data_IF_511295107833
#
_entry.id   IF_511295107833
#
_cell.length_a   1.000
_cell.length_b   1.000
_cell.length_c   1.000
_cell.angle_alpha   90.00
_cell.angle_beta   90.00
_cell.angle_gamma   90.00
#
_symmetry.space_group_name_H-M   'P 1'
#
loop_
_entity.id
_entity.type
_entity.pdbx_description
1 polymer ?
#
# COMPACT_ATOMS: atom_id res chain seq x y z
N UNK A 1 19.16 -49.48 9.31
CA UNK A 1 19.62 -49.50 7.69
C UNK A 1 19.30 -48.05 7.48
N UNK A 2 20.29 -47.41 7.35
CA UNK A 2 19.72 -46.07 7.23
C UNK A 2 19.30 -45.00 5.87
N UNK A 3 17.90 -44.68 6.04
CA UNK A 3 17.75 -43.72 5.43
C UNK A 3 17.50 -41.90 6.39
N UNK A 4 18.19 -41.79 6.69
CA UNK A 4 18.76 -40.64 6.24
C UNK A 4 18.65 -39.74 5.44
N UNK A 5 18.19 -39.82 4.15
CA UNK A 5 17.96 -39.05 3.21
C UNK A 5 18.27 -37.39 3.17
N UNK A 6 19.54 -37.43 2.97
CA UNK A 6 19.97 -35.76 2.84
C UNK A 6 18.78 -34.98 2.51
N UNK A 7 18.10 -34.45 2.92
CA UNK A 7 17.47 -33.24 2.42
C UNK A 7 18.09 -31.81 2.02
N UNK A 8 18.87 -32.32 1.12
CA UNK A 8 19.47 -30.71 0.29
C UNK A 8 19.01 -29.80 0.98
N UNK A 9 19.62 -28.79 1.81
CA UNK A 9 18.93 -27.44 1.90
C UNK A 9 18.93 -26.70 1.00
N UNK A 10 17.59 -26.56 0.15
CA UNK A 10 17.13 -26.01 -0.86
C UNK A 10 17.12 -24.36 -0.63
N UNK A 11 17.21 -23.82 -1.17
CA UNK A 11 17.44 -22.13 -1.11
C UNK A 11 16.51 -21.67 -0.53
N UNK A 12 16.39 -21.19 1.18
CA UNK A 12 14.74 -20.80 1.58
C UNK A 12 15.24 -19.56 1.29
N UNK A 13 14.20 -18.74 0.99
CA UNK A 13 13.94 -17.42 0.59
C UNK A 13 13.98 -16.79 1.67
N UNK A 14 14.94 -15.69 1.47
CA UNK A 14 14.93 -14.89 3.11
C UNK A 14 13.80 -14.34 4.10
N UNK A 15 13.59 -13.97 4.80
CA UNK A 15 12.61 -13.36 5.63
C UNK A 15 12.35 -12.06 5.16
N UNK A 16 11.06 -11.44 5.44
CA UNK A 16 10.69 -9.87 4.66
C UNK A 16 11.88 -8.66 5.49
N UNK A 17 12.22 -9.35 6.70
CA UNK A 17 13.30 -8.14 7.12
C UNK A 17 14.62 -8.06 7.13
N UNK A 18 15.15 -9.95 6.44
CA UNK A 18 16.40 -10.14 6.20
C UNK A 18 16.59 -9.35 4.56
N UNK A 19 15.60 -9.11 4.21
CA UNK A 19 15.48 -8.74 3.02
C UNK A 19 15.30 -7.48 2.78
N UNK A 20 15.25 -6.62 3.78
CA UNK A 20 15.13 -5.30 3.91
C UNK A 20 17.04 -4.63 4.26
N UNK A 21 17.25 -4.99 5.39
CA UNK A 21 18.74 -5.24 5.80
C UNK A 21 19.40 -5.40 4.28
N UNK A 22 19.33 -6.21 3.58
CA UNK A 22 19.98 -6.61 2.24
C UNK A 22 20.20 -5.22 1.14
N UNK A 23 18.32 -4.90 1.29
CA UNK A 23 18.32 -4.10 0.23
C UNK A 23 19.26 -2.59 1.23
N UNK A 24 18.98 -2.31 2.23
CA UNK A 24 19.68 -1.29 2.68
C UNK A 24 21.17 -1.10 2.40
N UNK A 25 21.88 -2.69 2.38
CA UNK A 25 23.34 -2.20 2.33
C UNK A 25 23.35 -2.50 0.88
N UNK A 26 22.56 -2.41 0.08
CA UNK A 26 22.37 -2.38 -1.55
C UNK A 26 22.42 -1.44 -1.66
N UNK A 27 21.33 -0.38 -1.51
CA UNK A 27 21.38 0.96 -1.39
C UNK A 27 22.56 1.45 -1.02
N UNK A 28 23.36 1.55 0.07
CA UNK A 28 24.12 2.39 0.78
C UNK A 28 25.39 1.91 -0.18
N UNK A 29 25.41 0.76 -0.77
CA UNK A 29 26.84 0.31 -1.91
C UNK A 29 26.59 1.15 -3.09
N UNK A 30 25.12 1.39 -3.69
CA UNK A 30 24.79 2.22 -4.69
C UNK A 30 25.35 3.67 -4.71
N UNK A 31 25.21 4.43 -3.11
CA UNK A 31 25.70 5.88 -3.12
C UNK A 31 26.86 6.17 -3.55
N UNK A 32 28.29 5.05 -3.52
CA UNK A 32 29.41 5.47 -4.24
C UNK A 32 29.28 5.37 -5.26
N UNK A 33 28.35 5.23 -6.44
CA UNK A 33 28.39 4.53 -7.70
C UNK A 33 27.75 6.01 -8.37
N UNK A 34 26.20 6.29 -7.95
CA UNK A 34 25.61 7.69 -7.97
C UNK A 34 26.33 8.69 -7.92
N UNK A 35 26.61 9.99 -8.31
CA UNK A 35 26.75 11.19 -7.84
C UNK A 35 25.54 11.64 -7.40
N UNK A 36 25.91 12.31 -6.35
CA UNK A 36 24.89 13.39 -5.41
C UNK A 36 24.86 14.68 -6.12
N UNK A 37 23.66 15.08 -6.19
CA UNK A 37 22.98 16.32 -7.14
C UNK A 37 21.66 16.80 -6.39
N UNK A 38 21.38 17.99 -6.67
CA UNK A 38 20.11 18.54 -6.29
C UNK A 38 19.89 19.15 -6.97
N UNK A 39 18.16 19.54 -6.78
CA UNK A 39 17.62 20.54 -7.91
C UNK A 39 17.41 21.67 -6.63
N UNK A 40 17.58 23.05 -7.08
CA UNK A 40 16.71 23.87 -6.10
C UNK A 40 15.54 23.75 -5.29
N UNK A 41 14.54 23.91 -4.59
CA UNK A 41 13.38 23.97 -4.27
C UNK A 41 12.83 25.63 -4.32
N UNK A 42 11.39 26.08 -4.70
CA UNK A 42 11.11 27.12 -4.86
C UNK A 42 9.43 26.97 -4.34
N UNK A 43 9.02 27.95 -3.30
CA UNK A 43 7.92 27.93 -2.77
C UNK A 43 6.72 28.74 -3.83
N UNK A 44 5.72 28.23 -3.99
CA UNK A 44 4.99 28.57 -5.01
C UNK A 44 3.69 29.43 -4.10
N UNK A 45 3.65 30.91 -4.01
CA UNK A 45 2.80 31.58 -3.37
C UNK A 45 1.46 31.60 -3.42
N UNK A 46 1.05 31.41 -4.61
CA UNK A 46 -0.22 30.69 -5.43
C UNK A 46 -0.67 29.42 -4.55
N UNK A 47 0.43 28.42 -4.75
CA UNK A 47 -0.48 26.89 -3.96
C UNK A 47 0.39 26.57 -2.86
N UNK A 48 1.16 27.37 -2.40
CA UNK A 48 1.56 26.89 -1.02
C UNK A 48 2.48 25.52 -0.99
N UNK A 49 2.58 25.41 -2.27
CA UNK A 49 3.61 24.25 -2.59
C UNK A 49 5.06 24.09 -2.94
N UNK A 50 5.84 23.50 -2.38
CA UNK A 50 7.34 23.10 -2.56
C UNK A 50 7.64 22.52 -3.53
N UNK A 51 8.05 23.22 -4.96
CA UNK A 51 8.24 22.19 -5.94
C UNK A 51 9.63 22.75 -6.60
N UNK A 52 10.42 21.71 -7.15
CA UNK A 52 11.62 21.79 -7.61
C UNK A 52 11.93 22.58 -8.93
N UNK A 53 12.93 23.59 -8.80
CA UNK A 53 13.50 24.67 -10.54
C UNK A 53 14.09 23.26 -11.22
N UNK A 54 13.43 23.38 -12.33
CA UNK A 54 13.68 22.52 -13.22
C UNK A 54 15.08 22.94 -13.50
N UNK A 55 15.42 23.76 -13.83
CA UNK A 55 16.53 24.13 -14.69
C UNK A 55 17.68 24.44 -13.69
N UNK A 56 17.28 24.16 -12.71
CA UNK A 56 18.61 24.35 -11.03
C UNK A 56 19.84 23.27 -10.98
N UNK A 57 19.37 21.85 -11.46
CA UNK A 57 19.98 20.95 -11.10
C UNK A 57 21.60 20.73 -11.57
N UNK A 58 22.12 20.40 -9.88
CA UNK A 58 23.84 20.88 -9.85
C UNK A 58 24.10 19.66 -9.33
N UNK A 59 25.58 19.15 -9.28
CA UNK A 59 26.09 18.61 -8.57
C UNK A 59 26.44 18.84 -7.35
N UNK A 60 26.23 18.10 -6.38
CA UNK A 60 26.95 18.37 -4.90
C UNK A 60 27.92 17.35 -4.14
N UNK A 61 28.85 17.83 -3.20
CA UNK A 61 29.31 17.00 -2.64
C UNK A 61 29.15 15.45 -2.73
N UNK A 62 29.61 14.29 -2.94
CA UNK A 62 29.49 13.36 -2.66
C UNK A 62 29.57 13.00 -1.26
N UNK A 63 27.98 12.42 -0.52
CA UNK A 63 27.91 12.01 0.87
C UNK A 63 27.79 10.31 0.63
N UNK A 64 28.55 9.73 0.25
CA UNK A 64 27.82 7.75 -0.02
C UNK A 64 28.01 7.43 1.35
N UNK A 65 27.15 6.81 1.95
CA UNK A 65 26.61 6.03 2.97
C UNK A 65 27.61 5.24 3.50
N UNK A 66 28.47 5.62 4.59
CA UNK A 66 29.67 4.79 5.85
C UNK A 66 28.81 3.73 6.13
N UNK A 67 30.00 2.81 6.64
CA UNK A 67 29.62 0.94 6.71
C UNK A 67 28.90 0.89 8.49
N UNK A 68 28.71 2.17 8.79
CA UNK A 68 28.53 2.58 10.50
C UNK A 68 26.93 3.68 10.38
N UNK A 69 26.94 4.19 9.03
CA UNK A 69 25.64 5.11 8.53
C UNK A 69 24.90 4.21 8.46
N UNK A 70 24.99 2.76 7.84
CA UNK A 70 24.03 2.14 7.31
C UNK A 70 23.22 1.13 8.76
N UNK A 71 23.65 0.77 9.91
CA UNK A 71 23.33 0.58 11.11
C UNK A 71 22.25 1.97 11.66
N UNK A 72 22.95 2.92 11.65
CA UNK A 72 22.15 4.32 11.74
C UNK A 72 20.58 4.62 11.40
N UNK A 73 20.48 4.31 10.19
CA UNK A 73 19.67 4.31 9.20
C UNK A 73 18.96 3.57 9.14
N UNK A 74 18.69 2.36 9.76
CA UNK A 74 18.11 1.32 10.36
C UNK A 74 17.49 1.68 11.69
N UNK A 75 18.55 2.00 12.42
CA UNK A 75 17.97 2.59 13.73
C UNK A 75 16.79 3.81 13.22
N UNK A 76 17.09 4.90 12.64
CA UNK A 76 16.61 6.60 12.06
C UNK A 76 15.47 6.10 11.83
N UNK A 77 15.44 4.69 10.74
CA UNK A 77 14.02 4.57 9.78
C UNK A 77 12.94 3.99 11.00
N UNK A 78 13.44 2.92 12.13
CA UNK A 78 12.52 2.84 13.14
C UNK A 78 11.76 4.20 13.81
N UNK A 79 12.76 5.43 13.82
CA UNK A 79 12.26 5.92 14.96
C UNK A 79 11.28 6.59 13.71
N UNK A 80 11.64 7.30 12.63
CA UNK A 80 10.98 8.15 11.80
C UNK A 80 9.85 7.20 11.29
N UNK A 81 9.63 5.92 11.48
CA UNK A 81 8.19 5.43 11.16
C UNK A 81 7.61 5.10 12.48
N UNK A 82 8.07 5.98 13.67
CA UNK A 82 7.05 5.73 15.03
C UNK A 82 5.49 6.06 14.73
N UNK A 83 4.83 6.48 14.19
CA UNK A 83 3.69 7.42 14.14
C UNK A 83 2.91 6.42 13.48
N UNK A 84 3.36 5.66 11.99
CA UNK A 84 2.96 4.39 11.65
C UNK A 84 2.42 3.67 12.62
N UNK A 85 3.86 3.15 13.24
CA UNK A 85 3.69 2.01 13.93
C UNK A 85 2.91 2.26 15.07
N UNK A 86 3.05 3.13 15.90
CA UNK A 86 2.01 2.94 16.89
C UNK A 86 0.62 3.50 16.66
N UNK A 87 0.55 4.06 15.25
CA UNK A 87 -1.25 3.53 14.52
C UNK A 87 -1.38 2.33 14.48
N UNK A 88 -0.58 1.36 14.33
CA UNK A 88 -0.69 -0.16 13.98
C UNK A 88 -0.74 -0.69 15.25
N UNK A 89 -0.31 -0.66 15.95
CA UNK A 89 -0.57 -1.14 17.42
C UNK A 89 -2.04 -0.49 18.18
N UNK A 90 -1.95 0.30 17.71
CA UNK A 90 -3.65 1.10 18.30
C UNK A 90 -5.18 0.53 17.78
N UNK A 91 -4.76 0.34 16.12
CA UNK A 91 -5.72 -0.45 15.10
C UNK A 91 -5.47 -1.48 15.98
N UNK A 92 -4.97 -2.30 15.91
CA UNK A 92 -4.55 -4.20 16.52
C UNK A 92 -4.91 -3.90 17.69
N UNK A 93 -5.13 -3.05 18.52
CA UNK A 93 -5.96 -3.07 19.90
C UNK A 93 -7.07 -3.21 20.08
N UNK A 94 -8.16 -2.66 19.08
CA UNK A 94 -9.61 -2.28 18.11
C UNK A 94 -9.57 -3.54 17.73
N UNK A 95 -8.73 -4.60 16.95
CA UNK A 95 -9.44 -5.33 16.05
C UNK A 95 -8.74 -6.43 16.51
N UNK A 96 -8.14 -7.00 18.02
CA UNK A 96 -7.96 -7.36 18.63
C UNK A 96 -9.25 -7.72 19.81
N UNK A 97 -10.13 -6.64 20.27
CA UNK A 97 -11.17 -6.50 21.15
C UNK A 97 -12.36 -7.19 20.45
N UNK A 98 -11.96 -6.68 18.88
CA UNK A 98 -13.41 -7.29 18.34
C UNK A 98 -13.66 -8.73 18.02
N UNK A 99 -11.79 -9.16 18.23
CA UNK A 99 -12.06 -10.51 17.31
C UNK A 99 -12.35 -11.60 18.45
N UNK A 100 -11.94 -10.99 20.14
CA UNK A 100 -12.20 -12.00 21.45
C UNK A 100 -13.47 -11.70 21.92
N UNK A 101 -14.08 -10.65 21.49
CA UNK A 101 -15.84 -10.54 21.84
C UNK A 101 -16.16 -11.84 20.62
N UNK A 102 -15.58 -12.37 20.04
CA UNK A 102 -16.46 -12.60 18.52
C UNK A 102 -17.33 -12.11 17.49
N UNK A 103 -16.97 -10.98 17.89
CA UNK A 103 -17.90 -10.30 16.56
C UNK A 103 -17.41 -10.52 15.33
N UNK A 104 -15.72 -10.70 14.59
CA UNK A 104 -15.52 -11.16 13.68
C UNK A 104 -16.40 -12.51 13.07
N UNK A 105 -16.59 -13.52 14.03
CA UNK A 105 -16.45 -15.04 13.71
C UNK A 105 -18.20 -14.78 13.92
N UNK A 106 -18.66 -13.78 14.56
CA UNK A 106 -20.08 -13.95 14.73
C UNK A 106 -20.78 -13.92 13.41
N UNK A 107 -20.05 -12.71 12.48
CA UNK A 107 -20.41 -11.86 11.62
C UNK A 107 -20.07 -13.08 10.14
N UNK A 108 -18.64 -13.50 10.06
CA UNK A 108 -18.32 -14.55 9.20
C UNK A 108 -19.28 -15.44 9.04
N UNK A 109 -19.66 -16.13 9.92
CA UNK A 109 -20.69 -17.36 10.42
C UNK A 109 -22.46 -17.03 9.77
N UNK A 110 -22.30 -15.26 10.00
CA UNK A 110 -24.20 -14.71 10.10
C UNK A 110 -23.93 -14.60 7.99
N UNK A 111 -22.83 -13.97 7.46
CA UNK A 111 -22.62 -14.17 6.52
C UNK A 111 -22.78 -15.42 5.59
N UNK A 112 -21.65 -16.45 5.99
CA UNK A 112 -21.94 -17.79 5.52
C UNK A 112 -23.29 -18.54 5.54
N UNK A 113 -23.91 -18.37 6.83
CA UNK A 113 -25.55 -18.79 6.74
C UNK A 113 -26.53 -18.28 5.45
N UNK A 114 -26.02 -16.69 5.50
CA UNK A 114 -26.79 -15.58 4.57
C UNK A 114 -26.36 -16.08 2.78
N UNK A 115 -25.26 -16.44 2.61
CA UNK A 115 -25.15 -16.23 1.26
C UNK A 115 -24.50 -17.58 1.36
N UNK A 116 -24.56 -18.82 1.87
CA UNK A 116 -24.92 -20.13 1.89
C UNK A 116 -23.68 -20.51 0.37
N UNK A 117 -23.48 -20.94 -0.62
CA UNK A 117 -22.76 -21.33 -1.54
C UNK A 117 -22.51 -20.32 -2.18
N UNK A 118 -22.65 -18.73 -2.15
CA UNK A 118 -22.26 -17.79 -2.37
C UNK A 118 -20.67 -17.17 -2.29
N UNK A 119 -20.54 -17.65 -0.98
CA UNK A 119 -19.57 -16.86 -0.54
C UNK A 119 -18.05 -16.70 -1.08
N UNK A 120 -18.16 -17.05 -2.24
CA UNK A 120 -16.87 -16.32 -3.06
C UNK A 120 -17.36 -15.02 -3.42
N UNK A 121 -18.52 -14.39 -3.32
CA UNK A 121 -18.86 -13.17 -3.46
C UNK A 121 -18.04 -12.29 -2.11
N UNK A 122 -17.51 -12.65 -1.32
CA UNK A 122 -17.09 -12.05 -0.30
C UNK A 122 -15.92 -11.12 -0.90
N UNK A 123 -15.07 -12.15 -1.89
CA UNK A 123 -13.81 -11.57 -2.90
C UNK A 123 -13.88 -9.94 -3.36
N UNK A 124 -15.12 -10.06 -4.10
CA UNK A 124 -15.59 -9.02 -5.08
C UNK A 124 -16.37 -7.72 -4.60
N UNK A 125 -16.85 -8.01 -3.20
CA UNK A 125 -17.07 -7.12 -2.19
C UNK A 125 -16.05 -6.68 -1.63
N UNK A 126 -15.63 -6.86 -0.86
CA UNK A 126 -14.55 -6.57 0.10
C UNK A 126 -13.84 -5.78 -0.88
N UNK A 127 -12.87 -6.33 -2.29
CA UNK A 127 -12.30 -5.84 -2.99
C UNK A 127 -12.67 -4.43 -3.76
N UNK A 128 -13.84 -4.11 -3.37
CA UNK A 128 -15.29 -3.13 -4.36
C UNK A 128 -15.13 -2.27 -3.22
N UNK A 129 -15.39 -2.40 -2.25
CA UNK A 129 -15.85 -1.81 -1.24
C UNK A 129 -14.19 -1.13 -0.63
N UNK A 130 -13.46 -1.57 -0.54
CA UNK A 130 -12.31 -1.27 -0.28
C UNK A 130 -11.17 -0.63 -1.10
N UNK A 131 -11.50 -0.89 -2.32
CA UNK A 131 -10.89 -0.17 -3.64
C UNK A 131 -11.50 1.37 -3.63
N UNK A 132 -12.63 1.43 -3.23
CA UNK A 132 -13.75 2.58 -2.93
C UNK A 132 -13.06 3.32 -1.77
N UNK A 133 -12.73 3.06 -1.08
CA UNK A 133 -12.03 3.63 0.39
C UNK A 133 -10.38 4.27 -0.12
N UNK A 134 -9.91 3.34 -0.58
CA UNK A 134 -8.86 3.67 -1.28
C UNK A 134 -8.10 5.00 -2.14
N UNK A 135 -9.56 4.60 -2.73
CA UNK A 135 -10.02 5.68 -3.82
C UNK A 135 -10.00 7.03 -3.41
N UNK A 136 -10.32 7.51 -2.35
CA UNK A 136 -10.59 8.35 -1.24
C UNK A 136 -9.06 8.97 -0.92
N UNK A 137 -7.96 7.88 -1.13
CA UNK A 137 -6.39 8.44 -0.77
C UNK A 137 -5.94 7.92 0.42
N UNK A 138 -6.62 6.65 1.04
CA UNK A 138 -6.05 6.25 2.45
C UNK A 138 -5.80 4.82 1.84
N UNK A 139 -4.32 4.09 2.44
CA UNK A 139 -3.99 3.03 2.21
C UNK A 139 -3.74 2.35 3.94
N UNK A 140 -3.46 2.80 4.85
CA UNK A 140 -2.74 2.35 6.10
C UNK A 140 -3.95 1.80 6.75
N UNK A 141 -5.30 1.95 6.77
CA UNK A 141 -6.30 2.01 8.00
C UNK A 141 -6.92 0.80 8.07
N UNK A 142 -6.43 -0.10 6.73
CA UNK A 142 -6.87 -1.85 6.92
C UNK A 142 -5.27 -2.42 7.38
N UNK A 143 -4.11 -1.98 7.78
CA UNK A 143 -3.19 -2.48 8.07
C UNK A 143 -3.23 -3.36 9.30
N UNK A 144 -4.50 -2.79 10.23
CA UNK A 144 -4.63 -2.98 11.63
C UNK A 144 -5.33 -4.92 11.49
N UNK A 145 -5.96 -4.83 10.66
CA UNK A 145 -6.83 -5.68 9.83
C UNK A 145 -6.55 -6.56 9.04
N UNK A 146 -4.98 -6.98 8.80
CA UNK A 146 -4.50 -7.62 8.29
C UNK A 146 -5.00 -9.51 8.43
N UNK A 147 -4.33 -9.92 9.57
CA UNK A 147 -4.37 -10.69 10.62
C UNK A 147 -6.04 -11.03 10.45
N UNK A 148 -7.03 -10.32 10.87
CA UNK A 148 -8.47 -10.51 10.55
C UNK A 148 -8.97 -10.92 9.51
N UNK A 149 -8.91 -10.57 8.18
CA UNK A 149 -8.97 -10.96 7.53
C UNK A 149 -8.22 -12.27 6.67
N UNK A 150 -7.22 -12.05 7.02
CA UNK A 150 -5.85 -13.63 6.75
C UNK A 150 -7.21 -14.80 7.44
N UNK A 151 -7.62 -14.66 8.43
CA UNK A 151 -8.39 -15.64 9.04
C UNK A 151 -9.65 -15.87 8.87
N UNK A 152 -10.37 -14.83 8.15
CA UNK A 152 -11.48 -15.28 7.64
C UNK A 152 -11.54 -15.97 6.54
N UNK A 153 -10.50 -15.29 5.61
CA UNK A 153 -10.19 -16.58 4.49
C UNK A 153 -10.33 -17.45 4.07
N UNK A 154 -9.36 -18.29 5.38
CA UNK A 154 -8.80 -19.57 5.85
C UNK A 154 -10.03 -20.17 6.05
N UNK A 155 -11.07 -19.63 7.19
CA UNK A 155 -12.71 -20.00 7.87
C UNK A 155 -13.00 -20.63 6.44
N UNK A 156 -13.27 -19.51 5.30
CA UNK A 156 -14.00 -19.67 4.46
C UNK A 156 -13.64 -20.78 3.43
N UNK A 157 -12.57 -21.57 3.10
CA UNK A 157 -11.91 -22.51 2.69
C UNK A 157 -10.79 -21.61 1.59
N UNK A 158 -10.43 -20.44 1.71
CA UNK A 158 -8.88 -19.41 0.90
C UNK A 158 -7.86 -19.50 1.99
N UNK A 159 -6.91 -18.90 1.35
CA UNK A 159 -5.33 -18.87 1.73
C UNK A 159 -5.16 -17.46 2.09
N UNK A 160 -3.98 -17.55 3.20
CA UNK A 160 -3.91 -16.16 3.61
C UNK A 160 -3.72 -15.04 2.53
N UNK A 161 -3.15 -15.12 1.39
CA UNK A 161 -3.21 -14.15 -0.72
C UNK A 161 -4.29 -13.56 -0.33
N UNK A 162 -5.60 -14.34 -0.12
CA UNK A 162 -6.79 -14.06 -0.24
C UNK A 162 -7.15 -13.30 0.69
N UNK A 163 -6.77 -13.38 2.19
CA UNK A 163 -7.13 -12.65 2.83
C UNK A 163 -6.11 -11.20 3.10
N UNK A 164 -5.38 -10.95 2.61
CA UNK A 164 -4.41 -9.59 1.73
C UNK A 164 -4.99 -9.23 1.47
N UNK A 165 -5.53 -9.66 0.48
CA UNK A 165 -6.02 -9.28 -1.35
C UNK A 165 -7.23 -8.60 -0.93
N UNK A 166 -8.13 -9.10 -0.20
CA UNK A 166 -9.24 -8.91 0.40
C UNK A 166 -9.15 -7.59 1.14
N UNK A 167 -8.20 -7.42 1.57
CA UNK A 167 -7.57 -6.33 3.22
C UNK A 167 -7.37 -5.03 2.55
N UNK A 168 -5.54 -4.83 2.98
CA UNK A 168 -4.74 -3.63 2.50
C UNK A 168 -4.59 -3.73 0.81
N UNK A 169 -4.57 -4.63 0.51
CA UNK A 169 -4.01 -4.36 -1.28
C UNK A 169 -5.30 -3.83 -2.10
N UNK A 170 -6.55 -4.28 -0.97
CA UNK A 170 -7.55 -3.67 -1.90
C UNK A 170 -7.44 -1.81 -1.72
N UNK A 171 -7.17 -1.54 -0.41
CA UNK A 171 -6.96 0.31 -0.35
C UNK A 171 -6.25 0.50 -1.36
N UNK A 172 -4.69 -0.02 -1.38
CA UNK A 172 -3.50 0.08 -2.40
C UNK A 172 -4.74 0.02 -3.98
N UNK A 173 -5.43 -0.79 -4.37
CA UNK A 173 -5.96 -0.61 -5.55
C UNK A 173 -6.60 0.11 -5.89
N UNK A 174 -7.16 0.96 -4.88
CA UNK A 174 -8.11 1.91 -4.88
C UNK A 174 -7.46 3.36 -5.16
N UNK A 175 -6.10 3.73 -3.97
CA UNK A 175 -5.14 4.52 -4.53
C UNK A 175 -4.75 4.65 -5.61
N UNK A 176 -4.43 3.16 -6.11
CA UNK A 176 -3.48 3.41 -7.56
C UNK A 176 -3.64 4.53 -8.47
N UNK A 177 -4.91 4.74 -8.99
CA UNK A 177 -6.08 5.13 -9.22
C UNK A 177 -5.87 6.39 -9.62
N UNK A 178 -5.59 7.45 -8.17
CA UNK A 178 -5.61 8.76 -7.81
C UNK A 178 -6.91 9.49 -7.84
N UNK A 179 -7.96 8.89 -7.44
CA UNK A 179 -9.29 9.44 -7.42
C UNK A 179 -9.65 11.06 -6.19
N UNK A 180 -9.61 10.60 -5.41
CA UNK A 180 -10.13 12.03 -4.86
C UNK A 180 -9.08 12.72 -3.43
N UNK A 181 -7.45 12.08 -3.68
CA UNK A 181 -6.49 12.52 -2.71
C UNK A 181 -5.98 13.66 -3.04
N UNK A 182 -6.04 14.29 -1.82
CA UNK A 182 -5.23 15.47 -1.36
C UNK A 182 -4.10 14.99 -2.13
N UNK A 183 -3.56 14.77 -0.66
CA UNK A 183 -2.19 14.21 -1.33
C UNK A 183 -1.17 13.62 -2.49
N UNK A 184 -2.28 12.94 -3.13
CA UNK A 184 -1.55 12.03 -4.49
C UNK A 184 -2.17 12.92 -5.09
N UNK A 185 -2.90 12.83 -6.00
CA UNK A 185 -3.96 13.68 -7.28
C UNK A 185 -4.23 15.09 -6.79
N UNK A 186 -4.07 15.51 -6.04
CA UNK A 186 -4.71 17.37 -5.42
C UNK A 186 -2.85 17.71 -5.31
N UNK A 187 -2.09 17.22 -5.11
CA UNK A 187 -0.84 17.67 -5.33
C UNK A 187 -0.23 17.79 -7.05
N UNK A 188 -0.44 16.57 -7.47
CA UNK A 188 0.04 16.44 -8.83
C UNK A 188 -0.76 17.16 -9.48
N UNK A 189 -1.78 17.06 -9.90
CA UNK A 189 -3.27 18.73 -10.46
C UNK A 189 -2.22 19.52 -9.82
N UNK A 190 -2.15 20.63 -9.18
CA UNK A 190 -2.07 21.52 -8.48
C UNK A 190 -0.48 22.04 -9.10
N UNK A 191 0.48 20.90 -8.74
CA UNK A 191 1.37 21.64 -9.53
C UNK A 191 1.75 21.44 -10.98
N UNK A 192 1.04 20.59 -11.82
CA UNK A 192 0.55 20.38 -13.28
C UNK A 192 -0.57 21.86 -13.64
N UNK A 193 -0.38 22.49 -12.88
CA UNK A 193 -1.71 23.76 -13.30
C UNK A 193 -3.31 23.35 -13.68
N UNK A 194 -3.69 22.44 -12.94
CA UNK A 194 -5.09 21.51 -13.42
C UNK A 194 -5.94 21.81 -12.60
N UNK A 195 -7.48 22.24 -12.13
CA UNK A 195 -8.56 22.12 -11.88
C UNK A 195 -8.49 21.24 -10.77
N UNK A 196 -8.36 21.02 -9.38
CA UNK A 196 -8.35 19.99 -8.32
C UNK A 196 -9.26 19.35 -8.56
N UNK A 197 -9.27 17.48 -8.29
CA UNK A 197 -10.20 16.46 -9.40
C UNK A 197 -11.03 16.56 -10.47
N UNK A 198 -10.26 17.04 -11.51
CA UNK A 198 -10.80 17.14 -13.01
C UNK A 198 -10.54 16.18 -13.33
N UNK A 199 -11.34 15.22 -14.19
CA UNK A 199 -11.77 14.11 -14.88
C UNK A 199 -11.85 12.86 -13.91
N UNK A 200 -12.33 12.92 -12.63
CA UNK A 200 -12.75 12.24 -11.46
C UNK A 200 -13.61 11.22 -12.42
N UNK A 201 -15.06 11.10 -13.29
CA UNK A 201 -15.53 10.58 -14.26
C UNK A 201 -15.14 9.28 -14.58
N UNK A 202 -13.75 9.46 -15.46
CA UNK A 202 -12.93 8.84 -16.15
C UNK A 202 -12.15 8.05 -15.27
N UNK A 203 -11.74 8.56 -14.36
CA UNK A 203 -10.77 7.95 -12.97
C UNK A 203 -11.49 7.02 -12.47
N UNK A 204 -13.11 6.72 -12.02
CA UNK A 204 -14.10 6.13 -11.84
C UNK A 204 -14.21 5.10 -12.69
N UNK A 205 -13.98 5.03 -14.08
CA UNK A 205 -14.01 4.03 -14.81
C UNK A 205 -12.45 3.09 -15.25
N UNK A 206 -11.66 3.81 -14.91
CA UNK A 206 -10.21 3.34 -14.58
C UNK A 206 -10.08 2.15 -13.19
N UNK A 207 -11.00 2.76 -12.15
CA UNK A 207 -10.75 2.19 -11.29
C UNK A 207 -11.51 0.82 -11.28
N UNK A 208 -12.78 1.19 -11.69
CA UNK A 208 -13.75 -0.10 -11.99
C UNK A 208 -13.14 -1.28 -12.92
N UNK A 209 -12.29 -0.74 -14.18
CA UNK A 209 -11.95 -1.69 -15.04
C UNK A 209 -10.32 -2.14 -14.24
N UNK A 210 -9.93 -1.84 -13.58
CA UNK A 210 -8.47 -2.58 -12.62
C UNK A 210 -8.91 -3.46 -11.65
N UNK A 211 -9.87 -2.87 -10.54
CA UNK A 211 -10.80 -3.53 -9.73
C UNK A 211 -11.12 -4.54 -10.14
N UNK A 212 -11.88 -4.47 -11.21
CA UNK A 212 -12.87 -6.21 -12.00
C UNK A 212 -11.44 -6.82 -12.64
N UNK A 213 -10.45 -6.61 -13.13
CA UNK A 213 -8.95 -7.17 -13.12
C UNK A 213 -8.93 -8.06 -11.97
N UNK A 214 -8.67 -7.44 -10.88
CA UNK A 214 -7.93 -7.82 -9.94
C UNK A 214 -9.06 -9.39 -8.50
N UNK A 215 -10.36 -8.49 -9.11
CA UNK A 215 -11.55 -9.40 -8.70
C UNK A 215 -11.21 -10.58 -9.51
N UNK A 216 -11.27 -10.67 -10.92
CA UNK A 216 -11.03 -11.85 -11.46
C UNK A 216 -9.81 -12.60 -11.01
N UNK A 217 -8.44 -12.52 -11.22
CA UNK A 217 -7.95 -13.18 -10.52
C UNK A 217 -7.44 -13.70 -9.37
N UNK A 218 -7.92 -12.99 -8.55
CA UNK A 218 -8.43 -13.38 -7.31
C UNK A 218 -8.89 -14.32 -7.13
N UNK A 219 -10.52 -14.19 -7.58
CA UNK A 219 -11.41 -14.98 -7.83
C UNK A 219 -10.60 -16.69 -8.59
N UNK A 220 -9.96 -16.21 -9.74
CA UNK A 220 -9.75 -17.51 -10.44
C UNK A 220 -8.60 -18.04 -9.39
N UNK A 221 -7.83 -17.34 -9.00
CA UNK A 221 -6.81 -18.06 -7.38
C UNK A 221 -7.37 -18.73 -6.79
N UNK A 222 -8.40 -18.50 -5.81
CA UNK A 222 -9.35 -18.71 -4.95
C UNK A 222 -10.05 -20.27 -5.18
N UNK A 223 -10.49 -19.81 -6.26
CA UNK A 223 -11.26 -21.34 -7.25
C UNK A 223 -9.79 -22.55 -6.98
N UNK A 224 -8.88 -22.28 -8.12
CA UNK A 224 -7.88 -23.14 -7.61
C UNK A 224 -7.59 -24.06 -6.13
N UNK A 225 -7.33 -22.78 -5.46
CA UNK A 225 -6.76 -23.36 -3.79
C UNK A 225 -8.16 -24.47 -3.30
N UNK A 226 -9.44 -23.26 -3.45
CA UNK A 226 -10.46 -24.84 -2.88
C UNK A 226 -11.07 -25.99 -3.50
N UNK A 227 -10.21 -26.21 -4.95
CA UNK A 227 -10.14 -27.37 -5.28
C UNK A 227 -9.28 -28.24 -4.74
N UNK A 228 -8.04 -27.53 -4.77
CA UNK A 228 -6.77 -28.35 -4.46
C UNK A 228 -5.98 -27.29 -3.56
N UNK A 229 -5.55 -27.47 -2.10
CA UNK A 229 -5.02 -26.88 -1.57
C UNK A 229 -3.70 -26.79 -1.66
N UNK A 230 -2.79 -27.61 -2.60
CA UNK A 230 -1.54 -27.90 -2.52
C UNK A 230 -1.21 -26.75 -3.54
N UNK A 231 -1.88 -26.10 -4.52
CA UNK A 231 -1.87 -25.42 -5.36
C UNK A 231 -1.85 -23.88 -4.49
N UNK A 232 -2.09 -23.61 -3.36
CA UNK A 232 -1.58 -22.42 -2.33
C UNK A 232 -0.05 -22.33 -2.71
N UNK A 233 0.24 -20.56 -2.80
CA UNK A 233 1.63 -20.42 -2.88
C UNK A 233 2.24 -20.47 -1.57
N UNK A 234 1.06 -19.85 -0.53
CA UNK A 234 2.02 -19.83 0.99
C UNK A 234 1.76 -21.66 1.82
N UNK A 235 1.17 -22.68 0.62
CA UNK A 235 0.83 -23.92 1.24
C UNK A 235 1.88 -24.71 1.88
N UNK A 236 1.76 -25.41 2.85
CA UNK A 236 2.94 -25.37 4.41
C UNK A 236 3.54 -24.61 5.14
N UNK A 237 2.76 -23.43 4.88
CA UNK A 237 3.09 -22.48 6.16
C UNK A 237 1.76 -22.24 7.44
N UNK A 238 2.17 -21.84 8.74
CA UNK A 238 1.41 -21.90 9.50
C UNK A 238 0.92 -20.35 10.09
N UNK A 239 -0.53 -20.49 9.42
CA UNK A 239 -1.74 -19.81 9.97
C UNK A 239 -2.95 -19.98 11.02
N UNK A 240 -1.97 -20.99 11.79
CA UNK A 240 -3.35 -21.94 12.73
C UNK A 240 -4.09 -20.46 13.42
N UNK A 241 -3.06 -19.78 14.01
CA UNK A 241 -3.61 -18.97 15.01
C UNK A 241 -4.53 -17.97 14.81
N UNK A 242 -4.29 -17.21 13.61
CA UNK A 242 -5.13 -16.66 13.03
C UNK A 242 -6.53 -17.36 12.25
N UNK A 243 -6.64 -18.81 12.26
CA UNK A 243 -7.54 -19.11 11.82
C UNK A 243 -8.31 -19.70 12.80
N UNK A 244 -7.77 -20.30 13.90
CA UNK A 244 -8.08 -20.51 15.38
C UNK A 244 -9.13 -19.64 15.91
N UNK A 245 -8.83 -18.27 15.92
CA UNK A 245 -9.62 -17.04 16.27
C UNK A 245 -11.16 -16.91 15.23
N UNK A 246 -11.32 -17.66 14.22
CA UNK A 246 -12.25 -17.91 13.46
C UNK A 246 -13.22 -19.36 13.34
N UNK A 247 -12.80 -20.26 14.10
CA UNK A 247 -13.14 -21.57 14.01
C UNK A 247 -14.42 -22.26 14.37
N UNK A 248 -14.74 -21.53 15.54
CA UNK A 248 -15.80 -21.44 15.91
C UNK A 248 -17.54 -21.29 14.90
N UNK A 249 -17.94 -22.45 14.46
CA UNK A 249 -18.80 -22.13 13.66
C UNK A 249 -20.46 -22.02 14.02
N UNK A 250 -20.49 -22.36 15.43
CA UNK A 250 -21.63 -21.85 16.03
C UNK A 250 -21.43 -20.65 16.60
N UNK A 251 -20.53 -19.80 16.55
CA UNK A 251 -20.73 -18.34 17.32
C UNK A 251 -21.65 -17.79 17.03
N UNK A 252 -22.22 -16.85 17.83
CA UNK A 252 -23.64 -16.05 17.76
C UNK A 252 -22.89 -14.70 17.20
N UNK A 253 -24.25 -14.15 15.91
CA UNK A 253 -24.29 -13.04 15.78
C UNK A 253 -25.00 -12.04 16.00
N UNK A 254 -24.40 -11.32 17.78
CA UNK A 254 -25.15 -10.78 18.57
C UNK A 254 -25.56 -8.84 18.38
N UNK A 255 -26.86 -8.61 18.69
CA UNK A 255 -26.84 -7.02 18.34
C UNK A 255 -25.89 -5.91 19.10
N UNK A 256 -24.70 -6.79 19.85
CA UNK A 256 -23.71 -6.52 20.88
C UNK A 256 -22.57 -6.41 19.63
N UNK A 257 -22.52 -7.37 18.91
CA UNK A 257 -21.55 -7.50 17.74
C UNK A 257 -21.67 -6.78 16.54
N UNK A 258 -23.01 -6.76 16.37
CA UNK A 258 -23.17 -5.70 15.44
C UNK A 258 -23.01 -4.14 15.45
N UNK A 259 -23.29 -3.55 16.63
CA UNK A 259 -22.98 -2.28 17.07
C UNK A 259 -22.02 -1.88 16.90
N UNK A 260 -20.56 -2.98 17.74
CA UNK A 260 -19.26 -2.80 17.79
C UNK A 260 -18.67 -2.90 16.26
N UNK A 261 -19.19 -3.81 15.25
CA UNK A 261 -18.69 -3.45 13.80
C UNK A 261 -19.35 -2.18 13.00
N UNK A 262 -20.35 -1.71 13.59
CA UNK A 262 -21.06 -0.43 12.64
C UNK A 262 -19.99 0.35 13.52
N UNK A 263 -19.84 0.96 14.73
CA UNK A 263 -18.83 1.74 15.01
C UNK A 263 -17.30 1.64 14.32
N UNK A 264 -17.19 0.62 14.66
CA UNK A 264 -15.74 0.42 13.99
C UNK A 264 -15.83 0.58 12.59
N UNK A 265 -16.79 0.33 11.81
CA UNK A 265 -16.95 0.80 10.24
C UNK A 265 -17.31 2.73 10.33
N UNK A 266 -17.86 2.68 11.41
CA UNK A 266 -18.12 4.65 11.10
C UNK A 266 -16.95 4.95 11.55
N UNK A 267 -15.77 4.73 12.32
CA UNK A 267 -14.69 5.39 12.87
C UNK A 267 -13.93 5.17 11.25
N UNK A 268 -14.05 4.14 10.26
CA UNK A 268 -13.26 4.30 8.99
C UNK A 268 -13.99 5.43 8.28
N UNK A 269 -14.99 5.33 8.12
CA UNK A 269 -15.38 6.35 7.29
C UNK A 269 -15.19 7.44 7.57
N UNK A 270 -15.63 8.08 9.22
CA UNK A 270 -14.99 8.96 9.28
C UNK A 270 -13.44 9.63 9.88
N UNK A 271 -12.78 8.50 9.46
CA UNK A 271 -11.08 9.09 9.48
C UNK A 271 -11.19 9.42 7.49
N UNK A 272 -11.53 8.82 6.87
CA UNK A 272 -11.89 9.59 5.47
C UNK A 272 -12.15 10.53 4.78
N UNK A 273 -13.40 11.02 6.01
CA UNK A 273 -13.86 12.69 5.92
C UNK A 273 -12.97 13.12 6.43
N UNK A 274 -12.39 12.68 7.74
CA UNK A 274 -11.43 14.14 8.79
C UNK A 274 -10.25 13.85 8.19
N UNK A 275 -9.55 13.13 7.22
CA UNK A 275 -8.19 13.17 6.32
C UNK A 275 -8.47 14.37 5.55
N UNK A 276 -9.20 14.11 4.63
CA UNK A 276 -9.78 15.18 3.42
C UNK A 276 -9.84 16.67 3.92
N UNK A 277 -10.86 16.77 4.97
CA UNK A 277 -11.27 18.41 5.23
C UNK A 277 -10.64 18.87 6.40
N UNK A 278 -10.23 18.23 7.59
CA UNK A 278 -9.97 18.54 8.85
C UNK A 278 -8.27 18.21 9.22
N UNK A 279 -7.60 17.86 7.78
CA UNK A 279 -6.26 17.44 7.15
C UNK A 279 -5.66 16.61 8.52
N UNK A 280 -6.72 15.68 9.05
CA UNK A 280 -6.42 14.70 10.21
C UNK A 280 -5.00 13.74 9.46
N UNK A 281 -3.96 13.19 10.43
CA UNK A 281 -3.25 11.75 9.98
C UNK A 281 -3.24 11.02 11.36
N UNK A 282 -2.14 10.15 11.41
CA UNK A 282 -1.74 9.64 12.24
C UNK A 282 -2.46 9.72 13.91
N UNK A 283 -1.78 10.65 14.40
CA UNK A 283 -2.33 11.32 15.66
C UNK A 283 -3.73 10.97 15.95
N UNK A 284 -4.33 11.95 15.17
CA UNK A 284 -5.75 12.18 15.44
C UNK A 284 -6.65 10.84 15.07
N UNK A 285 -5.95 10.25 13.84
CA UNK A 285 -6.37 8.68 13.59
C UNK A 285 -6.31 7.67 14.96
N UNK A 286 -5.43 7.76 15.29
CA UNK A 286 -4.96 6.85 16.54
C UNK A 286 -5.59 7.32 17.95
N UNK A 287 -5.80 8.62 18.06
CA UNK A 287 -6.55 9.39 19.42
C UNK A 287 -8.14 8.46 18.73
N UNK A 288 -8.63 8.03 17.95
CA UNK A 288 -9.79 7.92 17.69
C UNK A 288 -9.65 6.24 17.75
N UNK A 289 -8.81 5.76 17.50
CA UNK A 289 -8.83 4.56 17.67
C UNK A 289 -8.79 3.98 19.31
N UNK A 290 -7.98 5.02 19.92
CA UNK A 290 -8.24 4.57 21.30
C UNK A 290 -9.19 4.96 21.95
N UNK A 291 -10.29 6.09 21.43
CA UNK A 291 -11.63 6.51 21.69
C UNK A 291 -12.47 5.29 22.10
N UNK A 292 -12.53 4.89 20.65
CA UNK A 292 -13.41 3.40 20.07
C UNK A 292 -13.10 2.13 20.93
N UNK A 293 -11.68 1.93 20.60
CA UNK A 293 -11.41 0.85 21.63
C UNK A 293 -11.78 1.10 23.74
N UNK A 294 -12.18 1.90 24.17
CA UNK A 294 -12.46 2.52 25.32
C UNK A 294 -14.20 2.34 25.32
N UNK A 295 -14.49 2.81 24.19
CA UNK A 295 -16.23 2.47 23.96
C UNK A 295 -16.19 1.03 23.87
N UNK A 296 -15.84 0.61 23.22
CA UNK A 296 -16.03 -1.22 22.70
C UNK A 296 -15.41 -2.25 23.82
N UNK A 297 -14.86 -2.01 24.93
CA UNK A 297 -14.60 -2.04 26.05
C UNK A 297 -15.69 -1.65 27.01
N UNK A 298 -16.46 -0.98 27.07
CA UNK A 298 -17.87 -0.50 27.91
C UNK A 298 -18.74 -1.06 27.34
N UNK A 299 -19.37 -1.39 26.06
CA UNK A 299 -19.94 -1.97 25.63
C UNK A 299 -20.52 -3.38 25.41
N UNK A 300 -18.97 -3.94 25.25
CA UNK A 300 -18.61 -5.36 25.49
C UNK A 300 -18.64 -5.88 26.89
N UNK A 301 -18.31 -4.96 27.89
CA UNK A 301 -18.24 -4.93 29.06
C UNK A 301 -17.11 -5.48 29.89
N UNK A 302 -15.99 -5.47 28.81
CA UNK A 302 -14.25 -5.83 29.15
C UNK A 302 -14.02 -5.01 30.46
N UNK A 303 -13.32 -6.13 31.24
CA UNK A 303 -12.79 -5.33 32.43
C UNK A 303 -11.43 -4.71 32.06
N UNK A 304 -11.15 -3.48 32.75
CA UNK A 304 -9.67 -2.82 32.41
C UNK A 304 -8.52 -4.18 32.55
N UNK A 305 -8.42 -4.89 33.22
CA UNK A 305 -7.04 -5.68 32.94
C UNK A 305 -7.26 -6.64 31.72
N UNK A 306 -8.11 -7.14 31.86
CA UNK A 306 -8.19 -8.33 30.28
C UNK A 306 -8.30 -6.88 28.53
N UNK A 307 -9.10 -5.10 28.89
CA UNK A 307 -8.54 -4.70 28.13
C UNK A 307 -7.06 -3.93 28.09
N UNK A 308 -6.35 -4.23 28.74
CA UNK A 308 -4.69 -3.62 29.02
C UNK A 308 -4.49 -4.65 28.23
N UNK A 309 -4.43 -6.35 28.83
CA UNK A 309 -3.62 -7.37 28.07
C UNK A 309 -3.93 -7.33 26.61
N UNK A 310 -5.46 -7.39 26.31
CA UNK A 310 -5.24 -6.77 24.53
C UNK A 310 -4.77 -6.00 24.11
N UNK A 311 -3.96 -4.66 24.46
CA UNK A 311 -3.62 -3.33 24.44
C UNK A 311 -1.78 -4.59 24.38
N UNK A 312 -1.52 -5.26 25.10
CA UNK A 312 -0.09 -5.55 25.28
C UNK A 312 -0.11 -6.53 24.23
N UNK A 313 -1.17 -7.22 23.99
CA UNK A 313 -1.15 -7.98 22.59
C UNK A 313 -1.07 -7.71 21.45
N UNK A 314 -1.61 -6.37 21.05
CA UNK A 314 -1.24 -5.74 19.96
C UNK A 314 -0.07 -5.09 19.82
N UNK A 315 0.80 -5.13 20.70
CA UNK A 315 2.03 -4.73 20.27
C UNK A 315 3.29 -5.65 20.37
N UNK A 316 3.23 -7.10 20.94
CA UNK A 316 3.50 -8.16 20.70
C UNK A 316 3.72 -8.69 19.79
N UNK A 317 1.86 -8.90 18.92
CA UNK A 317 1.51 -9.65 18.04
C UNK A 317 2.25 -8.71 16.71
N UNK A 318 2.33 -7.48 16.75
CA UNK A 318 2.50 -6.66 15.73
C UNK A 318 4.30 -6.41 15.60
N UNK A 319 4.80 -6.58 16.64
CA UNK A 319 6.51 -6.21 16.58
C UNK A 319 7.25 -6.51 15.46
N UNK A 320 7.38 -7.80 14.90
CA UNK A 320 8.20 -8.31 13.69
C UNK A 320 7.70 -7.73 12.43
N UNK A 321 5.95 -7.33 12.34
CA UNK A 321 5.88 -6.36 11.08
C UNK A 321 6.09 -4.80 10.75
N UNK A 322 6.26 -4.48 12.77
CA UNK A 322 6.37 -2.86 12.89
C UNK A 322 7.63 -2.87 12.16
N UNK A 323 8.64 -3.65 12.86
CA UNK A 323 10.26 -3.86 12.49
C UNK A 323 10.52 -3.43 10.70
N UNK A 324 9.59 -4.34 9.84
CA UNK A 324 9.68 -3.98 8.89
C UNK A 324 9.25 -2.38 7.89
N UNK A 325 8.38 -1.89 8.97
CA UNK A 325 8.43 -0.65 8.67
C UNK A 325 8.94 0.38 8.89
N UNK A 326 9.69 -0.41 9.96
CA UNK A 326 11.25 0.45 9.99
C UNK A 326 12.22 0.43 9.22
N UNK A 327 12.63 -0.53 8.90
CA UNK A 327 13.29 -0.72 8.05
C UNK A 327 13.24 -0.41 6.55
N UNK A 328 12.33 -0.43 6.20
CA UNK A 328 11.66 0.09 4.83
C UNK A 328 12.06 1.47 4.41
N UNK A 329 11.17 2.13 5.68
CA UNK A 329 11.84 3.67 6.18
C UNK A 329 12.88 4.12 5.81
N UNK A 330 13.74 3.10 6.81
CA UNK A 330 15.62 2.65 6.68
C UNK A 330 16.21 2.91 5.07
N UNK A 331 15.20 2.48 4.48
CA UNK A 331 15.44 2.50 3.28
C UNK A 331 15.72 3.86 2.27
N UNK A 332 15.10 5.02 2.54
CA UNK A 332 14.63 6.30 2.31
C UNK A 332 15.55 6.86 2.74
N UNK A 333 15.80 6.92 4.02
CA UNK A 333 16.58 7.51 4.66
C UNK A 333 18.22 7.26 4.40
N UNK A 334 18.53 6.16 3.55
CA UNK A 334 19.76 5.98 2.98
C UNK A 334 20.09 6.77 1.68
N UNK A 335 19.13 6.56 0.86
CA UNK A 335 19.18 7.61 -0.53
C UNK A 335 19.00 9.38 -0.32
N UNK A 336 18.18 9.34 0.63
CA UNK A 336 18.04 11.23 0.89
C UNK A 336 19.36 11.84 1.31
N UNK A 337 19.73 10.79 2.63
CA UNK A 337 21.07 11.31 3.15
C UNK A 337 22.47 11.44 2.31
N UNK A 338 22.59 10.47 1.22
CA UNK A 338 23.49 10.36 0.27
C UNK A 338 23.21 11.25 -1.27
N UNK A 339 22.11 11.93 -0.80
CA UNK A 339 21.74 12.69 -1.99
C UNK A 339 21.42 12.60 -3.15
N UNK A 340 21.08 11.04 -3.12
CA UNK A 340 21.20 10.43 -4.74
C UNK A 340 19.96 10.41 -5.63
N UNK A 341 18.94 10.65 -4.78
CA UNK A 341 17.61 11.07 -5.34
C UNK A 341 16.98 11.73 -6.22
N UNK A 342 17.35 13.26 -6.07
CA UNK A 342 17.71 14.01 -7.34
C UNK A 342 18.69 13.61 -8.53
N UNK A 343 19.78 13.35 -8.48
CA UNK A 343 20.58 12.53 -9.83
C UNK A 343 19.72 11.27 -10.53
N UNK A 344 18.48 10.54 -9.65
CA UNK A 344 17.97 9.41 -10.22
C UNK A 344 16.42 10.00 -11.08
N UNK A 345 16.58 11.25 -10.56
CA UNK A 345 14.94 11.55 -10.68
C UNK A 345 15.34 12.68 -12.68
N UNK A 346 16.28 13.36 -12.21
CA UNK A 346 17.40 13.97 -13.49
C UNK A 346 17.40 12.53 -15.15
N UNK A 347 18.18 11.87 -14.29
CA UNK A 347 18.52 10.60 -15.00
C UNK A 347 17.36 9.68 -16.05
N UNK A 348 16.61 9.62 -15.27
CA UNK A 348 14.84 8.86 -15.54
C UNK A 348 14.33 10.06 -16.50
N UNK A 349 14.08 11.25 -16.08
CA UNK A 349 13.58 12.35 -17.28
C UNK A 349 14.23 12.24 -18.45
N UNK A 350 15.79 12.27 -18.50
CA UNK A 350 16.33 12.56 -19.78
C UNK A 350 15.65 11.14 -20.83
N UNK A 351 15.90 9.98 -20.48
CA UNK A 351 15.40 8.84 -20.58
C UNK A 351 14.00 9.19 -21.39
N UNK A 352 13.11 9.93 -21.02
CA UNK A 352 11.67 10.04 -21.59
C UNK A 352 11.37 11.37 -22.52
N UNK A 353 12.34 12.15 -22.70
CA UNK A 353 12.76 13.18 -23.31
C UNK A 353 12.60 13.00 -24.94
N UNK A 354 11.95 12.81 -25.81
CA UNK A 354 12.28 12.33 -26.82
C UNK A 354 11.49 11.29 -27.23
N UNK A 355 10.63 10.70 -26.74
CA UNK A 355 9.97 9.14 -26.76
C UNK A 355 8.73 9.65 -27.46
N UNK A 356 7.91 9.44 -28.39
CA UNK A 356 7.11 9.38 -29.47
C UNK A 356 5.56 9.61 -28.80
N UNK A 357 4.64 10.43 -29.18
CA UNK A 357 3.43 10.53 -28.03
C UNK A 357 2.82 9.83 -27.53
N UNK A 358 2.64 8.59 -28.44
CA UNK A 358 1.86 7.24 -28.26
C UNK A 358 2.54 6.31 -27.28
N UNK A 359 3.99 6.45 -27.10
CA UNK A 359 4.76 5.80 -26.08
C UNK A 359 5.05 6.80 -24.72
N UNK A 360 5.31 7.97 -25.03
CA UNK A 360 5.69 8.70 -24.06
C UNK A 360 4.45 8.49 -22.82
N UNK A 361 3.35 8.39 -22.59
CA UNK A 361 2.26 8.56 -21.44
C UNK A 361 2.50 7.16 -20.91
N UNK A 362 3.13 5.88 -21.42
CA UNK A 362 3.05 5.09 -20.83
C UNK A 362 4.89 4.89 -20.27
N UNK A 363 5.93 5.60 -20.98
CA UNK A 363 6.89 5.66 -20.80
C UNK A 363 6.81 6.48 -19.39
N UNK A 364 5.90 7.73 -18.74
CA UNK A 364 5.34 8.00 -17.58
C UNK A 364 5.19 7.12 -16.17
N UNK A 365 4.34 6.54 -16.88
CA UNK A 365 4.24 5.26 -16.33
C UNK A 365 4.91 4.18 -15.21
N UNK A 366 5.68 3.53 -16.58
CA UNK A 366 6.56 3.10 -16.51
C UNK A 366 7.93 3.81 -15.21
N UNK A 367 8.35 4.74 -16.03
CA UNK A 367 9.01 6.50 -14.93
C UNK A 367 8.67 5.71 -13.25
N UNK A 368 7.46 6.20 -13.38
CA UNK A 368 6.62 6.63 -11.85
C UNK A 368 7.05 5.12 -11.04
N UNK A 369 6.83 4.22 -11.82
CA UNK A 369 6.79 2.77 -11.40
C UNK A 369 8.49 2.82 -10.93
N UNK A 370 9.73 2.60 -11.86
CA UNK A 370 10.93 3.10 -11.35
C UNK A 370 10.96 4.14 -9.89
N UNK A 371 10.99 5.38 -10.27
CA UNK A 371 10.97 5.73 -9.31
C UNK A 371 10.08 5.89 -7.82
N UNK A 372 9.54 4.78 -7.61
CA UNK A 372 8.63 4.59 -6.40
C UNK A 372 9.55 3.45 -6.09
N UNK A 373 10.39 2.94 -6.11
CA UNK A 373 11.44 2.68 -5.89
C UNK A 373 12.11 3.06 -4.78
N UNK A 374 12.50 4.82 -5.40
CA UNK A 374 13.21 5.50 -4.68
C UNK A 374 12.57 6.64 -3.89
N UNK A 375 11.41 6.84 -3.83
CA UNK A 375 10.38 7.94 -3.53
C UNK A 375 9.17 7.25 -3.49
N UNK A 376 8.92 6.62 -2.48
CA UNK A 376 7.22 6.17 -1.75
C UNK A 376 6.43 7.18 -1.43
N UNK A 377 6.74 8.12 -0.81
CA UNK A 377 5.94 9.34 -0.66
C UNK A 377 5.00 9.76 -2.05
N UNK A 378 3.98 9.47 -1.95
CA UNK A 378 3.22 9.76 -3.29
C UNK A 378 2.98 11.46 -3.13
N UNK A 379 2.93 12.37 -2.47
CA UNK A 379 3.21 13.62 -2.68
C UNK A 379 4.73 14.05 -2.84
N UNK A 380 5.47 13.64 -2.22
CA UNK A 380 7.12 13.97 -2.41
C UNK A 380 7.03 13.77 -3.86
N UNK A 381 6.52 12.39 -4.25
CA UNK A 381 7.09 12.37 -5.15
C UNK A 381 6.37 13.33 -6.50
N UNK A 382 4.74 13.63 -6.17
CA UNK A 382 3.90 14.72 -7.17
C UNK A 382 4.80 15.85 -7.22
N UNK A 383 5.15 16.68 -6.05
CA UNK A 383 6.28 17.97 -6.22
C UNK A 383 7.47 18.02 -6.51
N UNK A 384 7.98 16.73 -6.49
CA UNK A 384 9.09 16.82 -7.52
C UNK A 384 9.18 16.21 -8.85
N UNK A 385 8.16 15.53 -9.45
CA UNK A 385 8.52 15.19 -10.69
C UNK A 385 7.65 16.11 -11.82
N UNK A 386 6.19 16.65 -10.81
CA UNK A 386 5.34 16.70 -12.03
C UNK A 386 6.07 18.75 -12.67
N UNK A 387 6.43 18.97 -12.15
CA UNK A 387 7.39 20.41 -12.74
C UNK A 387 7.87 20.19 -13.87
N UNK A 388 8.87 19.20 -13.98
CA UNK A 388 9.63 18.51 -14.89
C UNK A 388 9.06 17.87 -16.26
N UNK A 389 7.82 16.93 -15.46
CA UNK A 389 6.54 15.98 -16.30
C UNK A 389 5.57 16.81 -17.09
N UNK A 390 5.01 17.87 -16.43
CA UNK A 390 3.63 18.88 -17.11
C UNK A 390 4.58 19.65 -18.09
N UNK A 391 5.91 19.98 -18.53
CA UNK A 391 6.04 20.34 -19.40
C UNK A 391 6.51 19.49 -20.83
N UNK A 392 6.81 18.40 -19.93
CA UNK A 392 7.66 17.18 -21.26
C UNK A 392 6.24 16.63 -21.83
N UNK A 393 4.99 16.18 -21.16
CA UNK A 393 3.95 16.11 -21.82
C UNK A 393 3.23 16.74 -23.07
N UNK A 394 3.33 18.23 -22.44
CA UNK A 394 2.92 19.32 -23.24
C UNK A 394 3.84 18.91 -24.75
N UNK A 395 5.00 18.84 -24.76
CA UNK A 395 6.03 19.16 -25.86
C UNK A 395 5.94 17.74 -26.29
N UNK A 396 5.52 16.54 -25.66
CA UNK A 396 5.25 15.46 -26.58
C UNK A 396 3.75 15.05 -27.12
N UNK A 397 3.00 16.30 -26.80
CA UNK A 397 1.47 16.31 -27.41
C UNK A 397 0.52 15.15 -26.31
N UNK A 398 0.81 15.09 -25.37
CA UNK A 398 0.49 14.10 -24.19
C UNK A 398 -0.55 15.46 -23.11
N UNK A 399 -1.49 15.21 -23.15
CA UNK A 399 -2.32 16.37 -21.91
C UNK A 399 -1.63 15.77 -20.32
N UNK A 400 -1.80 17.22 -19.71
CA UNK A 400 -1.13 17.09 -18.37
C UNK A 400 -1.85 16.12 -17.08
N UNK A 401 -3.01 15.99 -17.84
CA UNK A 401 -4.58 15.14 -17.52
C UNK A 401 -3.70 13.47 -17.37
N UNK A 402 -3.27 12.97 -18.81
CA UNK A 402 -2.85 11.83 -19.01
C UNK A 402 -1.46 11.80 -17.88
N UNK A 403 -0.74 12.37 -18.10
CA UNK A 403 0.56 12.80 -17.45
C UNK A 403 0.47 12.82 -15.59
N UNK A 404 -0.49 13.35 -15.41
CA UNK A 404 -1.17 12.85 -13.95
C UNK A 404 -1.60 11.29 -13.43
N UNK A 405 -2.34 11.21 -14.27
CA UNK A 405 -2.80 9.90 -14.52
C UNK A 405 -1.76 8.33 -14.35
N UNK A 406 -0.95 8.72 -15.21
CA UNK A 406 0.23 7.89 -15.38
C UNK A 406 0.85 7.98 -14.26
N UNK A 407 1.17 8.83 -13.75
CA UNK A 407 2.11 9.27 -12.52
C UNK A 407 0.97 8.60 -11.42
N UNK A 408 -0.23 8.58 -11.48
CA UNK A 408 -0.93 8.03 -10.34
C UNK A 408 -0.76 6.47 -10.33
N UNK A 409 -1.11 5.72 -11.60
CA UNK A 409 -1.18 4.61 -11.74
C UNK A 409 0.54 4.17 -11.38
N UNK A 410 1.25 5.01 -11.98
CA UNK A 410 2.60 4.42 -11.65
C UNK A 410 3.60 3.92 -10.40
N UNK A 411 3.20 5.37 -9.22
CA UNK A 411 3.26 5.42 -8.10
C UNK A 411 2.44 4.48 -7.34
N UNK A 412 1.12 4.45 -7.86
CA UNK A 412 0.64 3.67 -6.75
C UNK A 412 0.77 1.93 -7.10
N UNK A 413 0.82 1.48 -8.40
CA UNK A 413 1.51 -0.07 -8.49
C UNK A 413 2.66 -0.13 -8.04
N UNK A 414 3.74 0.94 -7.89
CA UNK A 414 5.08 1.15 -7.32
C UNK A 414 4.61 0.71 -5.81
N UNK A 415 3.70 0.83 -5.21
CA UNK A 415 3.20 0.53 -3.63
C UNK A 415 3.68 -1.21 -3.62
N UNK A 416 2.86 -1.93 -4.43
CA UNK A 416 2.62 -3.34 -4.57
C UNK A 416 4.04 -3.92 -5.16
N UNK A 417 4.61 -3.38 -5.20
CA UNK A 417 6.01 -4.06 -5.97
C UNK A 417 7.10 -3.82 -5.18
N UNK A 418 7.27 -2.55 -4.61
CA UNK A 418 8.84 -2.47 -4.46
C UNK A 418 8.62 -2.20 -2.93
N UNK A 419 9.72 -3.36 -2.24
CA UNK A 419 10.10 -3.32 -0.71
C UNK A 419 10.32 -2.19 -0.10
N UNK A 420 10.55 -0.93 -1.04
CA UNK A 420 10.06 0.28 -0.20
C UNK A 420 9.17 1.21 0.14
N UNK A 421 7.67 0.18 -0.37
CA UNK A 421 6.42 0.68 0.06
C UNK A 421 5.99 -0.54 0.81
N UNK A 422 4.69 0.01 0.26
CA UNK A 422 3.25 -0.79 1.51
C UNK A 422 3.56 -2.43 1.12
N UNK A 423 4.01 -2.44 0.28
CA UNK A 423 4.10 -4.27 0.21
C UNK A 423 5.14 -4.78 1.47
N UNK A 424 6.05 -4.02 1.26
CA UNK A 424 6.64 -4.72 2.59
C UNK A 424 6.37 -4.81 4.01
N UNK A 425 5.81 -3.46 4.32
CA UNK A 425 4.92 -3.53 5.67
C UNK A 425 3.60 -4.68 5.67
N UNK A 426 2.68 -4.80 3.93
CA UNK A 426 1.68 -5.52 4.07
C UNK A 426 2.28 -6.92 4.37
N UNK A 427 3.55 -7.48 3.42
CA UNK A 427 4.00 -8.67 4.33
C UNK A 427 4.51 -8.94 5.45
N UNK A 428 5.09 -8.35 5.68
CA UNK A 428 5.88 -8.03 7.38
C UNK A 428 4.20 -8.24 8.53
N UNK A 429 3.38 -7.77 8.22
CA UNK A 429 2.15 -7.64 8.85
C UNK A 429 1.19 -9.35 9.05
N UNK A 430 1.21 -9.53 7.78
CA UNK A 430 0.80 -10.82 7.32
C UNK A 430 1.62 -12.11 7.40
N UNK A 431 2.88 -12.21 7.81
CA UNK A 431 3.88 -13.47 7.87
C UNK A 431 4.04 -13.94 6.31
N UNK A 432 3.87 -13.63 5.34
CA UNK A 432 4.16 -13.47 3.79
C UNK A 432 5.45 -13.23 3.44
N UNK A 433 6.48 -14.14 3.26
CA UNK A 433 7.67 -13.41 2.17
C UNK A 433 7.32 -13.03 1.26
N UNK A 434 8.21 -11.85 1.23
CA UNK A 434 7.87 -10.90 -0.12
C UNK A 434 8.09 -12.05 -1.47
N UNK A 435 8.84 -12.43 -1.21
CA UNK A 435 9.24 -13.56 -2.47
C UNK A 435 7.86 -14.35 -2.99
N UNK A 436 7.19 -14.77 -2.26
CA UNK A 436 5.91 -15.65 -1.68
C UNK A 436 5.22 -14.90 -2.58
N UNK A 437 5.11 -12.92 -2.06
CA UNK A 437 3.80 -12.33 -2.46
C UNK A 437 4.01 -12.14 -4.30
N UNK A 438 5.52 -11.94 -4.43
CA UNK A 438 6.13 -11.70 -6.14
C UNK A 438 5.93 -13.01 -7.08
N UNK A 439 5.73 -14.09 -6.14
CA UNK A 439 5.04 -15.43 -7.23
C UNK A 439 3.74 -15.12 -7.71
N UNK A 440 2.79 -14.68 -6.89
CA UNK A 440 1.74 -14.10 -6.68
C UNK A 440 1.31 -13.19 -7.87
N UNK A 441 1.61 -12.02 -7.50
CA UNK A 441 1.68 -10.78 -8.06
C UNK A 441 2.06 -10.82 -9.12
N UNK A 442 3.17 -10.53 -9.89
CA UNK A 442 3.98 -10.79 -11.29
C UNK A 442 2.71 -10.95 -11.67
N UNK A 443 1.80 -12.32 -12.37
CA UNK A 443 1.45 -12.59 -13.42
C UNK A 443 0.53 -11.26 -13.69
N UNK A 444 -0.04 -10.98 -12.15
CA UNK A 444 -1.49 -9.98 -12.17
C UNK A 444 -0.88 -8.66 -12.99
N UNK A 445 0.38 -8.03 -12.44
CA UNK A 445 1.16 -7.15 -12.30
C UNK A 445 1.63 -7.06 -14.21
N UNK A 446 1.53 -8.09 -14.70
CA UNK A 446 1.73 -7.61 -16.56
C UNK A 446 0.70 -7.43 -16.90
N UNK A 447 -0.73 -8.86 -16.35
CA UNK A 447 -1.94 -7.70 -17.18
C UNK A 447 -2.47 -6.91 -16.73
N UNK A 448 -2.20 -5.71 -15.14
CA UNK A 448 -2.03 -4.98 -15.63
C UNK A 448 -1.45 -3.48 -15.61
N UNK A 449 -0.61 -4.04 -16.00
CA UNK A 449 0.36 -3.09 -16.82
C UNK A 449 0.22 -2.90 -18.16
N UNK A 450 -0.47 -4.16 -18.61
CA UNK A 450 -0.95 -4.38 -20.18
C UNK A 450 -2.30 -3.03 -20.48
N UNK A 451 -2.85 -3.91 -19.70
CA UNK A 451 -4.26 -2.85 -19.49
C UNK A 451 -4.26 -1.36 -19.12
N UNK A 452 -2.96 -1.07 -18.12
CA UNK A 452 -2.67 0.07 -17.49
C UNK A 452 -2.67 0.99 -19.49
N UNK A 453 -1.59 0.10 -19.86
CA UNK A 453 -1.04 1.17 -21.05
C UNK A 453 -1.70 1.38 -21.91
N UNK A 454 -2.90 0.19 -21.97
CA UNK A 454 -3.69 0.40 -23.22
C UNK A 454 -4.78 2.11 -22.72
N UNK A 455 -5.12 1.91 -21.76
CA UNK A 455 -6.12 2.67 -21.07
C UNK A 455 -4.86 4.39 -21.02
N UNK A 456 -3.79 4.47 -21.09
CA UNK A 456 -3.01 5.62 -21.50
C UNK A 456 -2.94 5.98 -22.92
N UNK A 457 -2.05 4.79 -23.88
CA UNK A 457 -2.86 5.16 -25.27
C UNK A 457 -3.87 5.51 -25.38
N UNK A 458 -5.41 5.23 -24.96
CA UNK A 458 -6.48 5.36 -25.35
C UNK A 458 -6.77 7.19 -24.84
N UNK A 459 -6.21 7.65 -23.85
CA UNK A 459 -6.02 8.88 -23.15
C UNK A 459 -5.37 9.59 -24.10
N UNK A 460 -4.05 9.30 -24.52
CA UNK A 460 -3.15 9.74 -25.52
C UNK A 460 -3.77 10.58 -26.70
N UNK A 461 -4.50 9.26 -27.31
CA UNK A 461 -5.32 9.40 -28.82
C UNK A 461 -6.71 10.14 -28.84
N UNK A 462 -6.72 10.51 -28.05
CA UNK A 462 -8.20 10.69 -27.48
C UNK A 462 -8.30 12.56 -27.11
N UNK A 463 -7.36 13.02 -26.97
CA UNK A 463 -6.28 14.08 -25.93
C UNK A 463 -7.61 14.24 -24.62
N UNK A 464 -7.42 12.85 -24.35
CA UNK A 464 -8.09 13.29 -22.78
C UNK A 464 -7.83 14.33 -21.96
N UNK A 465 -8.77 15.46 -21.27
CA UNK A 465 -8.46 16.35 -20.38
C UNK A 465 -7.52 17.43 -21.17
N UNK A 466 -8.13 17.64 -22.63
CA UNK A 466 -7.12 18.97 -23.46
C UNK A 466 -8.25 19.93 -22.75
N UNK A 467 -9.41 20.35 -22.45
CA UNK A 467 -10.09 20.92 -22.02
C UNK A 467 -10.05 21.69 -20.69
N UNK A 468 -9.34 21.01 -20.03
CA UNK A 468 -9.21 20.96 -18.76
C UNK A 468 -7.68 21.74 -18.02
N UNK A 469 -6.98 22.26 -19.51
CA UNK A 469 -5.58 22.55 -19.15
C UNK A 469 -5.27 24.10 -19.44
#
# INVERSE_FOLDING_TARGET
>A
MDETLNKKKGFKAPSTPVLMIIMIIVLAVLTYVIPAGSFDRVLDEATGIEHIDVNSFHYVEKNPTGPFEVFKYMYDGIVSAADLIFLIFIGCWVAIILTEIGAFTGFINWVRRKLKKKTYLLIPGFLAIYALDGFQGEMEGLYPLIGVFIGMAISVGYDAIVGVVVSAVAAVVGFNVGGISFYNTGIAQTVAGLPLFSGLSFRLVVLAITTAIWIAYTMWYGARIKKDPSKSIVYGMDFSDVASDMSDDEAPFTPQHAISLILFLGAILWFVYACQKLGWYFTEISATYIILAIILCVINKIDTDTALQYLVDSFTGMAAGCLVIGLARGLNLVLDGAGITDTIVFALYQCIKGLPSWLTASGLYFLHLILGLIMPSASGMASTTMPIIAPVADLAGVTRQTAVLAYSLGHGYAQLLWPTNSIAIICGLSRIPLGKWYKWFMPLFVILSVAICLILTFCTITQWGIGLQ
#
